data_IF_189837873322
#
_entry.id   IF_189837873322
#
_cell.length_a   1.000
_cell.length_b   1.000
_cell.length_c   1.000
_cell.angle_alpha   90.00
_cell.angle_beta   90.00
_cell.angle_gamma   90.00
#
_symmetry.space_group_name_H-M   'P 1'
#
loop_
_entity.id
_entity.type
_entity.pdbx_description
1 polymer ?
#
# COMPACT_ATOMS: atom_id res chain seq x y z
N UNK A 1 28.12 6.98 19.52
CA UNK A 1 26.83 7.38 19.97
C UNK A 1 26.50 8.83 19.83
N UNK A 2 25.35 9.02 18.80
CA UNK A 2 24.81 10.42 19.19
C UNK A 2 24.23 11.02 20.23
N UNK A 3 24.70 11.76 20.62
CA UNK A 3 24.50 12.33 21.88
C UNK A 3 23.35 14.07 21.61
N UNK A 4 22.84 14.21 22.62
CA UNK A 4 22.00 15.60 22.98
C UNK A 4 22.71 16.87 22.44
N UNK A 5 24.50 16.51 22.60
CA UNK A 5 25.24 17.46 22.86
C UNK A 5 25.41 17.74 21.19
N UNK A 6 25.55 16.98 20.11
CA UNK A 6 26.04 16.40 18.46
C UNK A 6 24.96 17.16 18.17
N UNK A 7 23.48 16.62 18.54
CA UNK A 7 22.53 17.05 17.57
C UNK A 7 21.97 18.85 18.04
N UNK A 8 22.57 19.16 19.19
CA UNK A 8 22.53 20.56 19.68
C UNK A 8 23.25 21.24 19.03
N UNK A 9 24.28 20.89 18.68
CA UNK A 9 25.78 21.81 17.66
C UNK A 9 24.88 21.68 15.82
N UNK A 10 24.80 20.46 15.70
CA UNK A 10 24.44 20.25 14.27
C UNK A 10 23.05 21.32 14.10
N UNK A 11 22.17 21.06 15.37
CA UNK A 11 20.76 21.96 14.87
C UNK A 11 20.82 23.51 15.13
N UNK A 12 22.19 23.93 15.64
CA UNK A 12 21.76 25.48 16.23
C UNK A 12 21.16 26.01 17.40
N UNK A 13 20.77 25.12 17.66
CA UNK A 13 20.07 24.81 19.14
C UNK A 13 20.48 24.93 20.79
N UNK A 14 20.17 24.85 21.72
CA UNK A 14 20.27 24.50 23.21
C UNK A 14 20.01 22.82 23.30
N UNK A 15 20.63 22.20 23.87
CA UNK A 15 20.59 20.61 24.57
C UNK A 15 19.03 20.74 25.28
N UNK A 16 18.54 21.69 26.13
CA UNK A 16 17.51 21.69 26.44
C UNK A 16 16.26 21.90 25.10
N UNK A 17 16.51 22.34 24.35
CA UNK A 17 15.56 22.63 23.12
C UNK A 17 15.70 21.22 22.47
N UNK A 18 16.71 20.41 22.52
CA UNK A 18 16.96 19.20 21.94
C UNK A 18 15.84 18.22 22.70
N UNK A 19 15.90 18.22 23.76
CA UNK A 19 15.61 17.30 24.97
C UNK A 19 14.17 17.75 24.84
N UNK A 20 13.57 18.77 24.84
CA UNK A 20 11.97 19.22 24.31
C UNK A 20 11.55 18.54 23.32
N UNK A 21 11.97 18.69 22.33
CA UNK A 21 11.46 18.12 21.08
C UNK A 21 11.34 17.12 21.17
N UNK A 22 12.34 16.45 21.45
CA UNK A 22 12.45 14.79 21.29
C UNK A 22 11.61 14.18 22.78
N UNK A 23 11.10 14.81 23.17
CA UNK A 23 9.81 14.36 24.33
C UNK A 23 8.45 15.09 24.28
N UNK A 24 8.90 15.46 22.54
CA UNK A 24 7.13 16.01 21.88
C UNK A 24 6.71 17.07 23.13
N UNK A 25 7.76 18.37 22.94
CA UNK A 25 6.80 19.28 24.00
C UNK A 25 6.38 20.31 22.80
N UNK A 26 4.93 20.30 23.06
CA UNK A 26 4.01 21.18 22.48
C UNK A 26 4.89 22.80 21.99
N UNK A 27 5.39 23.26 23.24
CA UNK A 27 6.10 24.58 23.24
C UNK A 27 7.52 25.17 23.01
N UNK A 28 7.54 24.40 21.70
CA UNK A 28 9.11 24.52 20.94
C UNK A 28 8.29 25.07 19.19
N UNK A 29 9.12 26.20 19.10
CA UNK A 29 9.38 26.50 17.75
C UNK A 29 9.46 25.73 16.67
N UNK A 30 8.16 25.91 15.55
CA UNK A 30 8.52 24.92 14.64
C UNK A 30 9.88 24.63 13.76
N UNK A 31 10.16 25.53 13.38
CA UNK A 31 11.67 25.70 12.70
C UNK A 31 12.42 25.43 13.10
N UNK A 32 12.98 25.40 14.69
CA UNK A 32 13.49 25.03 16.14
C UNK A 32 13.08 23.25 16.11
N UNK A 33 12.32 22.88 16.27
CA UNK A 33 11.72 21.39 15.83
C UNK A 33 12.00 20.49 14.90
N UNK A 34 12.00 21.58 13.55
CA UNK A 34 12.37 20.46 12.13
C UNK A 34 13.71 20.55 12.33
N UNK A 35 14.87 21.78 12.67
CA UNK A 35 16.34 21.39 12.70
C UNK A 35 16.85 20.05 13.54
N UNK A 36 15.95 20.51 14.91
CA UNK A 36 16.50 19.39 15.62
C UNK A 36 16.00 17.98 15.22
N UNK A 37 14.55 17.54 14.34
CA UNK A 37 14.95 16.32 13.91
C UNK A 37 15.66 15.74 12.44
N UNK A 38 15.66 17.24 12.12
CA UNK A 38 16.77 16.90 10.76
C UNK A 38 17.87 16.46 11.35
N UNK A 39 18.42 17.29 12.61
CA UNK A 39 20.22 16.21 13.03
C UNK A 39 19.52 15.30 13.90
N UNK A 40 18.88 15.20 14.43
CA UNK A 40 18.58 13.90 15.07
C UNK A 40 18.65 12.82 14.17
N UNK A 41 18.04 12.93 13.31
CA UNK A 41 17.99 11.97 11.86
C UNK A 41 19.45 11.54 11.17
N UNK A 42 19.72 12.66 10.74
CA UNK A 42 21.21 12.99 10.39
C UNK A 42 22.01 12.44 11.18
N UNK A 43 22.67 12.56 12.66
CA UNK A 43 23.42 12.06 13.28
C UNK A 43 22.75 10.51 13.39
N UNK A 44 21.80 9.84 13.13
CA UNK A 44 20.97 8.91 13.56
C UNK A 44 20.89 7.96 15.31
N UNK A 45 19.98 9.52 15.88
CA UNK A 45 20.03 9.45 16.89
C UNK A 45 18.59 8.42 17.31
N UNK A 46 18.83 6.93 18.26
CA UNK A 46 18.01 6.37 18.72
C UNK A 46 17.88 6.76 20.06
N UNK A 47 16.23 6.69 20.53
CA UNK A 47 16.27 6.83 22.26
C UNK A 47 16.49 5.60 23.08
N UNK A 48 17.37 5.65 23.71
CA UNK A 48 17.15 4.61 24.76
C UNK A 48 15.76 4.24 25.80
N UNK A 49 15.41 3.53 25.50
CA UNK A 49 14.36 3.16 26.71
C UNK A 49 14.96 1.97 27.36
N UNK A 50 15.14 2.74 28.59
CA UNK A 50 15.26 1.39 29.62
C UNK A 50 16.43 1.18 29.48
N UNK A 51 16.67 0.54 30.68
CA UNK A 51 18.25 -0.80 30.38
C UNK A 51 18.32 -2.17 29.46
N UNK A 52 17.32 -2.07 28.97
CA UNK A 52 17.16 -3.04 27.72
C UNK A 52 17.02 -2.21 26.18
N UNK A 53 18.12 -1.96 25.37
CA UNK A 53 18.48 -2.10 24.35
C UNK A 53 17.23 -2.38 24.08
N UNK A 54 16.23 -2.06 23.35
CA UNK A 54 14.95 -1.64 22.22
C UNK A 54 15.98 -2.31 20.90
N UNK A 55 15.69 -3.39 20.98
CA UNK A 55 16.44 -4.08 19.95
C UNK A 55 15.88 -2.42 18.49
N UNK A 56 16.95 -2.68 17.54
CA UNK A 56 16.81 -1.57 16.58
C UNK A 56 15.78 -2.17 15.35
N UNK A 57 14.37 -1.44 16.08
CA UNK A 57 13.45 -2.04 15.31
C UNK A 57 13.40 -1.37 13.45
N UNK A 58 12.13 -2.66 12.70
CA UNK A 58 12.10 -1.88 11.66
C UNK A 58 10.50 -1.62 11.75
N UNK A 59 9.58 -0.99 11.58
CA UNK A 59 8.22 -1.06 11.57
C UNK A 59 7.34 -1.18 10.36
N UNK A 60 6.48 -2.13 10.58
CA UNK A 60 5.05 -2.09 9.60
C UNK A 60 4.22 -0.79 10.34
N UNK A 61 4.18 0.51 9.33
CA UNK A 61 3.06 1.47 10.13
C UNK A 61 2.21 1.73 9.50
N UNK A 62 0.80 1.32 9.93
CA UNK A 62 -0.46 1.23 9.14
C UNK A 62 -0.57 3.14 9.79
N UNK A 63 -0.69 4.30 8.41
CA UNK A 63 -1.00 5.46 8.46
C UNK A 63 -2.35 5.47 9.25
N UNK A 64 -3.28 4.71 9.03
CA UNK A 64 -4.54 4.29 9.67
C UNK A 64 -4.65 3.72 10.57
N UNK A 65 -6.17 2.76 11.02
CA UNK A 65 -6.15 1.61 11.46
C UNK A 65 -5.25 0.33 11.16
N UNK A 66 -4.73 -0.29 11.96
CA UNK A 66 -3.85 -1.44 12.02
C UNK A 66 -5.16 -2.42 11.33
N UNK A 67 -5.20 -2.95 10.28
CA UNK A 67 -6.53 -4.09 9.45
C UNK A 67 -4.82 -5.31 9.03
N UNK A 68 -5.07 -6.28 9.76
CA UNK A 68 -4.20 -7.67 9.08
C UNK A 68 -5.83 -8.81 8.64
N UNK A 69 -6.90 -8.19 8.81
CA UNK A 69 -7.74 -9.24 8.04
C UNK A 69 -7.83 -9.09 6.43
N UNK A 70 -7.11 -8.22 5.66
CA UNK A 70 -7.10 -8.53 3.91
C UNK A 70 -5.95 -9.18 3.76
N UNK A 71 -6.40 -10.13 2.79
CA UNK A 71 -4.95 -11.00 2.08
C UNK A 71 -3.99 -10.25 1.30
N UNK A 72 -3.72 -8.94 0.99
CA UNK A 72 -3.17 -7.79 0.62
C UNK A 72 -2.39 -7.53 2.02
N UNK A 73 -2.84 -7.20 3.04
CA UNK A 73 -1.82 -7.27 4.00
C UNK A 73 -1.40 -8.25 5.11
N UNK A 74 -2.05 -9.54 4.92
CA UNK A 74 -1.52 -10.69 5.19
C UNK A 74 -0.48 -11.14 4.10
N UNK A 75 -0.26 -11.53 2.60
CA UNK A 75 1.11 -11.10 1.80
C UNK A 75 2.24 -10.18 1.80
N UNK A 76 1.80 -8.95 2.45
CA UNK A 76 2.44 -7.88 2.70
C UNK A 76 3.58 -8.31 4.08
N UNK A 77 2.66 -8.73 5.00
CA UNK A 77 3.24 -9.05 6.41
C UNK A 77 4.23 -10.28 6.21
N UNK A 78 3.84 -11.06 5.47
CA UNK A 78 4.32 -12.25 4.44
C UNK A 78 5.82 -12.06 4.34
N UNK A 79 6.02 -11.32 3.19
CA UNK A 79 6.95 -10.52 2.00
C UNK A 79 8.29 -9.98 3.31
N UNK A 80 7.92 -9.09 3.99
CA UNK A 80 8.34 -8.50 4.64
C UNK A 80 9.03 -9.27 5.69
N UNK A 81 8.03 -9.90 6.76
CA UNK A 81 8.73 -10.97 7.50
C UNK A 81 10.31 -12.05 7.02
N UNK A 82 9.73 -12.81 5.50
CA UNK A 82 10.98 -13.42 4.73
C UNK A 82 11.94 -12.83 4.66
N UNK A 83 11.57 -11.80 4.18
CA UNK A 83 12.73 -10.70 3.77
C UNK A 83 13.92 -10.42 5.02
N UNK A 84 13.27 -9.83 5.94
CA UNK A 84 13.83 -9.98 7.19
C UNK A 84 14.44 -11.09 8.14
N UNK A 85 13.73 -11.82 7.93
CA UNK A 85 14.69 -13.24 8.78
C UNK A 85 16.07 -14.33 7.36
N UNK A 86 15.94 -13.87 6.38
CA UNK A 86 16.55 -14.37 4.94
C UNK A 86 17.79 -13.59 5.48
N UNK A 87 18.28 -12.30 5.80
CA UNK A 87 19.54 -11.14 6.21
C UNK A 87 19.80 -11.43 7.97
N UNK A 88 19.15 -12.19 9.04
CA UNK A 88 20.00 -12.27 10.00
C UNK A 88 20.75 -12.92 9.87
N UNK A 89 21.21 -13.41 8.85
CA UNK A 89 22.85 -14.24 9.06
C UNK A 89 24.17 -13.36 8.16
N UNK A 90 23.48 -12.63 7.45
CA UNK A 90 24.62 -11.78 6.53
C UNK A 90 25.30 -10.57 6.74
N UNK A 91 24.06 -9.74 7.36
CA UNK A 91 24.10 -7.95 7.89
C UNK A 91 23.45 -8.34 9.14
N UNK A 92 23.84 -8.04 10.47
CA UNK A 92 23.85 -8.09 11.98
C UNK A 92 22.30 -6.79 12.13
N UNK A 93 21.65 -7.32 11.03
CA UNK A 93 20.23 -6.76 10.86
C UNK A 93 18.98 -7.85 11.58
N UNK A 94 19.49 -7.97 13.23
CA UNK A 94 18.44 -8.66 13.88
C UNK A 94 17.52 -7.45 14.29
N UNK A 95 16.59 -7.09 13.27
CA UNK A 95 15.49 -6.06 13.47
C UNK A 95 14.08 -7.32 14.17
N UNK A 96 13.40 -6.78 15.15
CA UNK A 96 12.51 -7.24 15.55
C UNK A 96 11.11 -6.03 14.41
N UNK A 97 10.50 -6.68 13.82
CA UNK A 97 9.13 -5.62 13.50
C UNK A 97 8.39 -5.59 14.25
N UNK A 98 8.29 -4.45 14.21
CA UNK A 98 7.19 -3.64 15.35
C UNK A 98 5.81 -3.54 14.07
N UNK A 99 4.91 -3.89 14.20
CA UNK A 99 3.70 -3.64 13.97
C UNK A 99 2.55 -2.63 14.49
N UNK A 100 2.67 -1.37 14.05
CA UNK A 100 1.69 -0.15 14.45
C UNK A 100 0.68 0.81 13.77
N UNK A 101 -0.45 1.15 14.29
CA UNK A 101 -1.13 2.28 13.90
C UNK A 101 -0.37 3.42 14.27
N UNK A 102 0.29 4.69 13.36
CA UNK A 102 0.71 5.80 13.38
C UNK A 102 -0.72 6.88 14.01
N UNK A 103 -1.94 6.48 13.55
CA UNK A 103 -2.91 7.70 13.92
C UNK A 103 -3.14 7.37 15.70
N UNK A 104 -2.85 6.25 16.02
CA UNK A 104 -3.14 5.71 17.78
C UNK A 104 -2.20 5.94 18.61
N UNK A 105 -0.82 6.25 17.75
CA UNK A 105 0.36 6.16 18.33
C UNK A 105 0.93 7.28 18.46
N UNK A 106 0.64 8.10 17.63
CA UNK A 106 0.90 9.96 17.70
C UNK A 106 0.02 10.18 18.83
N UNK A 107 1.23 11.24 19.18
CA UNK A 107 0.65 12.08 20.81
C UNK A 107 -0.16 13.25 19.78
N UNK A 108 -0.93 14.10 20.74
CA UNK A 108 -1.24 15.04 20.00
C UNK A 108 0.35 16.89 19.76
N UNK A 109 0.56 17.23 18.84
CA UNK A 109 1.17 17.98 18.13
C UNK A 109 2.27 17.16 18.55
N UNK A 110 2.49 15.33 18.19
CA UNK A 110 3.63 14.85 17.83
C UNK A 110 4.02 14.30 16.10
N UNK A 111 4.97 14.87 15.42
CA UNK A 111 5.30 14.51 14.02
C UNK A 111 5.42 12.87 13.86
N UNK A 112 4.93 12.33 12.43
CA UNK A 112 5.42 10.67 12.68
C UNK A 112 7.13 10.34 12.63
N UNK A 113 8.22 11.52 12.34
CA UNK A 113 9.62 11.55 12.73
C UNK A 113 9.30 11.43 14.36
N UNK A 114 9.14 11.89 14.76
CA UNK A 114 8.88 11.76 16.42
C UNK A 114 8.47 10.69 16.94
N UNK A 115 7.54 10.12 16.71
CA UNK A 115 7.06 9.00 17.07
C UNK A 115 7.71 7.76 16.69
N UNK A 116 8.57 7.72 15.40
CA UNK A 116 9.42 6.71 15.12
C UNK A 116 11.30 6.67 16.29
N UNK A 117 11.35 8.03 16.67
CA UNK A 117 12.13 8.40 17.26
C UNK A 117 12.14 7.91 18.68
N UNK A 118 11.08 8.24 18.86
CA UNK A 118 10.30 7.53 20.14
C UNK A 118 10.29 6.39 21.03
N UNK A 119 9.81 5.54 19.88
CA UNK A 119 9.86 4.45 20.05
C UNK A 119 11.10 3.49 19.34
N UNK A 120 12.13 4.37 18.95
CA UNK A 120 13.45 3.01 18.50
C UNK A 120 13.45 2.97 16.98
N UNK A 121 12.54 3.28 16.43
CA UNK A 121 12.43 2.85 14.97
C UNK A 121 13.66 3.39 14.07
N UNK A 122 13.96 2.56 13.08
CA UNK A 122 15.77 3.26 12.40
C UNK A 122 14.56 3.07 11.06
N UNK A 123 13.60 2.10 10.54
CA UNK A 123 13.40 2.49 9.54
C UNK A 123 11.53 1.92 9.39
N UNK A 124 11.09 2.53 8.48
CA UNK A 124 9.05 2.22 8.41
C UNK A 124 8.83 2.14 6.62
N UNK A 125 8.62 0.99 6.70
CA UNK A 125 7.34 0.43 5.44
C UNK A 125 6.06 0.79 6.27
N UNK A 126 5.39 1.83 5.41
CA UNK A 126 3.97 3.11 5.44
C UNK A 126 3.25 2.09 4.77
N UNK A 127 1.41 1.52 5.29
CA UNK A 127 0.57 1.30 4.44
C UNK A 127 -0.31 2.17 4.51
N UNK A 128 -0.54 3.37 3.34
CA UNK A 128 -1.29 4.59 3.94
C UNK A 128 -2.58 4.26 2.88
N UNK A 129 -3.60 5.29 2.74
CA UNK A 129 -4.39 5.45 1.74
C UNK A 129 -4.83 7.06 1.63
N UNK A 130 -5.06 7.53 0.32
CA UNK A 130 -4.62 8.70 0.19
C UNK A 130 -5.21 9.91 1.56
N UNK A 131 -5.95 10.06 2.63
CA UNK A 131 -6.33 10.83 3.30
C UNK A 131 -4.73 10.87 4.27
N UNK A 132 -3.90 9.97 4.10
CA UNK A 132 -2.83 10.20 4.72
C UNK A 132 -1.15 10.42 3.96
N UNK A 133 -1.61 10.63 2.68
CA UNK A 133 -0.53 11.09 1.52
C UNK A 133 0.69 12.03 2.59
N UNK A 134 -0.20 13.70 3.03
CA UNK A 134 0.59 14.83 3.80
C UNK A 134 1.40 14.13 4.41
N UNK A 135 0.95 13.23 5.29
CA UNK A 135 2.01 12.87 6.53
C UNK A 135 2.82 12.02 5.97
N UNK A 136 2.70 11.08 5.03
CA UNK A 136 4.08 10.33 4.36
C UNK A 136 5.05 11.45 3.46
N UNK A 137 4.66 12.51 2.88
CA UNK A 137 5.27 13.51 2.56
C UNK A 137 6.29 14.25 3.41
N UNK A 138 5.25 14.64 5.13
CA UNK A 138 6.04 15.31 6.11
C UNK A 138 7.47 14.43 6.73
N UNK A 139 6.94 13.37 6.31
CA UNK A 139 7.85 12.05 7.04
C UNK A 139 9.59 11.93 6.68
N UNK A 140 8.99 12.08 5.00
CA UNK A 140 10.37 12.26 3.72
C UNK A 140 11.33 12.89 3.72
N UNK A 141 10.06 14.31 3.76
CA UNK A 141 10.90 15.47 3.80
C UNK A 141 11.68 15.53 4.96
N UNK A 142 11.51 14.75 6.47
CA UNK A 142 12.50 14.99 7.36
C UNK A 142 13.96 14.51 6.89
N UNK A 143 14.10 13.12 6.34
CA UNK A 143 15.19 12.52 5.62
C UNK A 143 14.90 11.22 6.73
N UNK A 144 13.84 11.03 7.23
CA UNK A 144 13.65 8.90 8.04
C UNK A 144 13.55 8.46 6.78
N UNK A 145 14.49 7.12 6.92
CA UNK A 145 14.04 6.26 5.89
C UNK A 145 12.29 5.73 5.91
N UNK A 146 12.02 6.17 5.03
CA UNK A 146 10.61 5.24 4.91
C UNK A 146 10.52 4.78 3.57
N UNK A 147 9.27 3.65 3.20
CA UNK A 147 8.75 3.18 2.05
C UNK A 147 7.27 2.85 2.25
N UNK A 148 6.46 3.91 1.26
CA UNK A 148 5.33 3.34 1.32
C UNK A 148 4.71 2.24 0.13
N UNK A 149 3.67 1.40 0.88
CA UNK A 149 3.82 0.42 -0.15
C UNK A 149 1.66 0.64 -0.76
N UNK A 150 1.95 0.41 -1.92
CA UNK A 150 0.25 0.56 -2.26
C UNK A 150 -0.22 1.60 -2.39
N UNK A 151 0.80 2.63 -2.91
CA UNK A 151 0.44 3.81 -3.39
C UNK A 151 1.30 4.49 -4.30
N UNK A 152 1.27 5.10 -4.84
CA UNK A 152 2.40 5.50 -6.04
C UNK A 152 2.05 7.48 -5.52
N UNK A 153 3.95 8.04 -5.75
CA UNK A 153 3.65 9.36 -5.64
C UNK A 153 4.24 9.59 -7.09
N UNK A 154 3.56 10.44 -7.85
CA UNK A 154 3.71 10.10 -9.14
C UNK A 154 4.78 12.25 -9.26
N UNK A 155 4.59 12.95 -8.28
CA UNK A 155 5.07 14.25 -8.30
C UNK A 155 6.71 14.31 -8.24
N UNK A 156 7.39 14.48 -9.67
CA UNK A 156 8.70 14.84 -9.69
C UNK A 156 9.53 15.16 -8.25
N UNK A 157 8.72 16.01 -8.00
CA UNK A 157 9.33 16.39 -6.50
C UNK A 157 8.79 16.24 -5.28
N UNK A 158 8.10 15.09 -5.26
CA UNK A 158 8.06 14.20 -4.14
C UNK A 158 9.27 13.70 -3.50
N UNK A 159 9.97 13.43 -2.20
CA UNK A 159 10.89 12.56 -1.68
C UNK A 159 10.46 10.93 -1.02
N UNK A 160 9.08 10.90 -1.33
CA UNK A 160 8.33 9.50 -1.31
C UNK A 160 9.13 8.40 -1.62
N UNK A 161 9.81 7.47 -1.41
CA UNK A 161 9.82 5.86 -1.87
C UNK A 161 8.58 5.34 -2.01
N UNK A 162 8.52 4.78 -2.40
CA UNK A 162 7.19 3.71 -2.63
C UNK A 162 7.94 2.26 -3.65
N UNK A 163 6.54 1.50 -3.20
CA UNK A 163 6.55 0.21 -3.62
C UNK A 163 4.83 0.12 -4.40
N UNK A 164 4.84 -0.26 -5.39
CA UNK A 164 3.46 -0.21 -6.34
C UNK A 164 3.15 -1.67 -6.71
N UNK A 165 1.77 -1.71 -7.08
CA UNK A 165 1.88 -2.45 -8.23
C UNK A 165 1.14 -1.98 -9.63
N UNK A 166 1.62 -2.42 -11.01
CA UNK A 166 1.31 -2.27 -12.26
C UNK A 166 0.15 -2.60 -12.35
N UNK A 167 -1.34 -2.44 -11.99
CA UNK A 167 -2.15 -3.06 -12.18
C UNK A 167 -3.22 -2.05 -13.55
N UNK A 168 -2.56 -1.22 -14.18
CA UNK A 168 -3.73 -1.23 -15.04
C UNK A 168 -3.30 -1.62 -16.63
N UNK A 169 -2.34 -2.41 -16.97
CA UNK A 169 -2.16 -2.90 -17.62
C UNK A 169 -2.78 -4.62 -18.15
N UNK A 170 -2.99 -5.12 -16.90
CA UNK A 170 -3.34 -6.13 -16.81
C UNK A 170 -4.96 -6.56 -16.55
N UNK A 171 -4.90 -4.97 -15.88
CA UNK A 171 -7.00 -4.94 -15.72
C UNK A 171 -7.55 -4.71 -17.21
N UNK A 172 -6.72 -3.95 -18.26
CA UNK A 172 -7.05 -3.69 -19.83
C UNK A 172 -6.54 -5.05 -20.42
N UNK A 173 -6.03 -5.98 -20.29
CA UNK A 173 -6.34 -7.13 -20.25
C UNK A 173 -7.20 -8.02 -20.14
N UNK A 174 -7.18 -8.04 -18.89
CA UNK A 174 -8.74 -9.20 -18.02
C UNK A 174 -9.47 -8.51 -18.90
N UNK A 175 -10.83 -6.86 -18.87
CA UNK A 175 -11.45 -6.43 -19.67
C UNK A 175 -11.31 -6.48 -21.37
N UNK A 176 -10.38 -6.72 -21.97
CA UNK A 176 -10.48 -6.86 -23.14
C UNK A 176 -10.52 -8.35 -23.16
N UNK A 177 -9.91 -9.50 -22.63
CA UNK A 177 -10.70 -10.54 -22.91
C UNK A 177 -12.37 -11.27 -22.69
N UNK A 178 -12.70 -10.27 -21.74
CA UNK A 178 -14.23 -10.58 -21.66
C UNK A 178 -14.86 -9.98 -22.81
N UNK A 179 -14.40 -8.53 -23.58
CA UNK A 179 -14.50 -8.55 -25.04
C UNK A 179 -14.77 -9.06 -26.06
N UNK A 180 -13.68 -9.85 -25.96
CA UNK A 180 -13.21 -11.09 -27.02
C UNK A 180 -14.29 -12.33 -27.13
N UNK A 181 -14.37 -12.29 -25.75
CA UNK A 181 -15.72 -13.30 -25.48
C UNK A 181 -16.98 -13.20 -26.00
N UNK A 182 -16.89 -11.91 -26.35
CA UNK A 182 -18.39 -11.05 -26.95
C UNK A 182 -19.26 -10.07 -26.07
N UNK A 183 -18.65 -10.26 -24.79
CA UNK A 183 -19.50 -9.27 -23.57
C UNK A 183 -19.19 -7.71 -23.99
N UNK A 184 -20.91 -6.87 -24.36
CA UNK A 184 -20.67 -5.39 -24.66
C UNK A 184 -21.14 -4.57 -23.36
N UNK A 185 -21.86 -5.84 -22.57
CA UNK A 185 -22.28 -4.51 -20.97
C UNK A 185 -21.41 -5.75 -19.96
N UNK A 186 -20.16 -4.79 -19.28
CA UNK A 186 -18.98 -4.76 -18.78
C UNK A 186 -19.25 -4.18 -17.62
N UNK A 187 -19.89 -4.62 -16.29
CA UNK A 187 -19.45 -3.55 -15.36
C UNK A 187 -18.05 -3.55 -14.56
N UNK A 188 -17.80 -2.31 -14.19
CA UNK A 188 -16.31 -2.51 -13.00
C UNK A 188 -16.73 -2.24 -11.58
N UNK A 189 -16.45 -3.17 -10.49
CA UNK A 189 -16.70 -2.88 -9.07
C UNK A 189 -15.76 -2.64 -8.76
N UNK A 190 -15.53 -1.47 -7.43
CA UNK A 190 -13.90 -0.48 -7.43
C UNK A 190 -14.42 -0.10 -5.93
N UNK A 191 -13.20 -0.13 -5.38
CA UNK A 191 -13.16 0.71 -4.22
C UNK A 191 -13.97 1.84 -3.97
N UNK A 192 -14.31 2.25 -3.06
CA UNK A 192 -15.22 3.95 -2.58
C UNK A 192 -14.00 4.73 -2.81
N UNK A 193 -13.17 4.55 -1.91
CA UNK A 193 -11.47 5.34 -2.18
C UNK A 193 -11.22 5.06 -3.25
N UNK A 194 -10.27 6.11 -3.46
CA UNK A 194 -9.69 6.65 -4.94
C UNK A 194 -7.98 6.84 -4.62
N UNK A 195 -7.98 5.50 -3.93
CA UNK A 195 -6.06 5.06 -3.78
C UNK A 195 -5.14 5.01 -5.65
N UNK A 196 -4.27 4.70 -5.90
CA UNK A 196 -3.50 4.78 -6.91
C UNK A 196 -4.00 3.54 -7.57
N UNK A 197 -3.99 2.38 -7.11
CA UNK A 197 -4.41 1.38 -7.46
C UNK A 197 -5.71 1.10 -8.29
N UNK A 198 -7.07 1.08 -6.90
CA UNK A 198 -8.47 0.98 -7.83
C UNK A 198 -8.43 2.35 -8.66
N UNK A 199 -7.55 3.28 -8.94
CA UNK A 199 -7.77 4.32 -10.15
C UNK A 199 -7.14 3.39 -11.41
N UNK A 200 -6.35 2.65 -11.07
CA UNK A 200 -5.74 2.59 -12.29
C UNK A 200 -6.68 0.59 -12.11
N UNK A 201 -6.95 0.31 -12.13
CA UNK A 201 -7.73 -0.94 -12.32
C UNK A 201 -9.20 -0.42 -13.16
N UNK A 202 -9.66 0.38 -12.30
CA UNK A 202 -10.74 1.48 -13.13
C UNK A 202 -10.54 2.22 -14.59
N UNK A 203 -9.42 2.86 -14.51
CA UNK A 203 -8.69 3.11 -15.63
C UNK A 203 -8.65 1.86 -16.77
N UNK A 204 -8.19 0.92 -16.01
CA UNK A 204 -7.65 -0.02 -17.27
C UNK A 204 -9.26 -1.05 -17.94
N UNK A 205 -10.31 -0.95 -16.81
CA UNK A 205 -11.38 -1.15 -17.93
C UNK A 205 -11.90 -0.23 -18.70
N UNK A 206 -11.59 1.05 -18.71
CA UNK A 206 -12.13 2.32 -19.52
C UNK A 206 -11.14 2.30 -20.57
N UNK A 207 -9.81 1.90 -20.41
CA UNK A 207 -8.80 1.41 -22.26
C UNK A 207 -9.26 0.45 -22.57
N UNK A 208 -10.05 -0.87 -22.13
CA UNK A 208 -10.03 -1.34 -22.86
C UNK A 208 -11.58 -1.35 -23.80
N UNK A 209 -12.49 -0.72 -23.04
CA UNK A 209 -13.90 -0.30 -23.76
C UNK A 209 -13.12 0.56 -24.92
N UNK A 210 -12.65 1.60 -24.55
CA UNK A 210 -12.08 2.61 -25.68
C UNK A 210 -11.23 2.04 -26.54
N UNK A 211 -10.46 1.25 -26.30
CA UNK A 211 -9.94 0.31 -27.55
C UNK A 211 -10.41 -1.00 -28.21
N UNK A 212 -11.24 -1.06 -27.74
CA UNK A 212 -12.38 -1.72 -28.44
C UNK A 212 -13.46 -1.18 -29.53
N UNK A 213 -13.61 0.37 -29.04
CA UNK A 213 -14.37 1.03 -29.96
C UNK A 213 -16.07 1.11 -28.73
N UNK A 214 -15.76 0.33 -27.81
CA UNK A 214 -17.20 0.32 -27.45
C UNK A 214 -17.05 1.74 -26.27
N UNK A 215 -18.59 2.32 -26.16
CA UNK A 215 -18.87 3.54 -25.79
C UNK A 215 -18.77 2.86 -24.12
N UNK A 216 -17.97 3.85 -23.32
CA UNK A 216 -17.94 3.75 -21.58
C UNK A 216 -19.26 4.08 -21.23
N UNK A 217 -19.36 3.45 -20.38
CA UNK A 217 -20.75 3.73 -20.02
C UNK A 217 -20.71 3.92 -18.45
N UNK A 218 -20.42 4.84 -17.70
CA UNK A 218 -20.08 5.43 -16.05
C UNK A 218 -21.43 4.68 -15.74
N UNK A 219 -22.30 4.67 -15.74
CA UNK A 219 -23.67 3.85 -14.93
C UNK A 219 -23.27 2.61 -14.12
N UNK A 220 -22.30 2.22 -15.48
CA UNK A 220 -21.23 0.63 -15.09
C UNK A 220 -20.06 0.60 -14.38
N UNK A 221 -19.88 1.73 -13.61
CA UNK A 221 -19.14 1.81 -12.93
C UNK A 221 -19.81 2.08 -11.25
N UNK A 222 -19.24 0.85 -10.30
CA UNK A 222 -19.76 0.51 -9.05
C UNK A 222 -18.76 0.46 -7.99
N UNK A 223 -19.17 1.61 -7.34
CA UNK A 223 -17.87 2.21 -6.00
C UNK A 223 -18.52 1.89 -4.82
N UNK A 224 -18.06 0.56 -3.98
CA UNK A 224 -18.19 -0.36 -2.95
C UNK A 224 -17.18 -0.48 -1.81
N UNK A 225 -17.56 -0.30 -0.50
CA UNK A 225 -16.52 -0.89 0.32
C UNK A 225 -15.77 -2.12 -0.17
N UNK A 226 -14.55 -2.10 0.14
CA UNK A 226 -13.64 -3.60 -0.44
C UNK A 226 -14.22 -4.55 0.71
N UNK A 227 -15.70 -5.15 0.73
CA UNK A 227 -15.74 -6.53 1.75
C UNK A 227 -16.85 -7.48 0.55
N UNK A 228 -16.91 -8.43 1.51
CA UNK A 228 -17.36 -9.73 1.02
C UNK A 228 -19.27 -9.38 0.96
N UNK A 229 -19.75 -9.02 2.23
CA UNK A 229 -20.71 -8.47 2.36
C UNK A 229 -21.42 -7.13 0.74
N UNK A 230 -20.57 -6.45 0.93
CA UNK A 230 -20.56 -5.33 -0.31
C UNK A 230 -21.12 -6.23 -1.75
N UNK A 231 -19.65 -7.42 -2.18
CA UNK A 231 -19.82 -7.59 -3.07
C UNK A 231 -20.61 -8.71 -3.53
N UNK A 232 -21.89 -9.15 -2.21
CA UNK A 232 -23.17 -9.85 -2.37
C UNK A 232 -24.11 -9.09 -2.58
N UNK A 233 -23.84 -7.82 -1.89
CA UNK A 233 -25.03 -7.06 -2.39
C UNK A 233 -24.98 -6.26 -3.89
N UNK A 234 -24.04 -6.11 -4.28
CA UNK A 234 -23.55 -5.47 -5.85
C UNK A 234 -24.47 -6.91 -6.64
N UNK A 235 -24.09 -7.75 -6.34
CA UNK A 235 -24.45 -9.31 -7.44
C UNK A 235 -26.37 -9.43 -7.22
N UNK A 236 -26.57 -9.10 -6.06
CA UNK A 236 -28.26 -9.32 -5.92
C UNK A 236 -28.83 -7.99 -6.77
N UNK A 237 -28.01 -6.66 -6.41
CA UNK A 237 -28.49 -5.83 -7.38
C UNK A 237 -28.82 -6.03 -9.05
N UNK A 238 -27.44 -6.16 -9.52
CA UNK A 238 -27.30 -6.72 -10.61
C UNK A 238 -28.36 -8.03 -11.36
N UNK A 239 -28.07 -9.05 -10.25
CA UNK A 239 -29.25 -10.20 -11.03
C UNK A 239 -31.12 -9.52 -10.55
N UNK A 240 -31.21 -8.45 -10.02
CA UNK A 240 -32.40 -7.93 -10.17
C UNK A 240 -32.85 -7.06 -11.05
N UNK A 241 -32.00 -6.39 -12.05
CA UNK A 241 -32.04 -5.59 -12.94
C UNK A 241 -32.66 -6.51 -14.72
N UNK A 242 -33.12 -5.82 -15.42
CA UNK A 242 -34.04 -6.70 -16.43
C UNK A 242 -33.28 -7.08 -17.34
N UNK A 243 -33.29 -8.54 -17.78
CA UNK A 243 -32.17 -9.67 -18.76
C UNK A 243 -31.12 -8.29 -19.90
N UNK A 244 -32.13 -7.04 -20.65
CA UNK A 244 -32.00 -5.75 -21.69
C UNK A 244 -31.07 -4.81 -21.40
N UNK A 245 -31.19 -4.90 -19.32
CA UNK A 245 -30.06 -3.66 -19.22
C UNK A 245 -28.90 -4.31 -18.29
N UNK A 246 -29.09 -5.43 -17.76
CA UNK A 246 -28.24 -6.31 -16.88
C UNK A 246 -26.95 -6.24 -17.93
N UNK A 247 -25.58 -6.01 -16.72
CA UNK A 247 -24.44 -6.64 -17.13
C UNK A 247 -24.87 -7.80 -17.55
N UNK A 248 -23.59 -8.75 -18.41
CA UNK A 248 -23.30 -9.90 -18.75
C UNK A 248 -22.24 -10.07 -18.18
N UNK A 249 -21.20 -9.50 -17.51
CA UNK A 249 -20.03 -9.40 -17.09
C UNK A 249 -19.78 -8.41 -15.98
N UNK A 250 -18.73 -8.56 -15.09
CA UNK A 250 -17.69 -7.82 -14.45
C UNK A 250 -16.60 -8.13 -13.92
N UNK A 251 -16.13 -6.96 -13.84
CA UNK A 251 -14.59 -7.14 -13.81
C UNK A 251 -14.72 -6.58 -11.97
N UNK A 252 -14.46 -6.93 -11.10
CA UNK A 252 -14.62 -6.95 -9.65
C UNK A 252 -12.86 -6.42 -9.38
N UNK A 253 -12.40 -5.17 -9.09
CA UNK A 253 -10.94 -4.89 -8.53
C UNK A 253 -10.22 -5.09 -6.94
N UNK A 254 -11.19 -5.72 -6.60
CA UNK A 254 -10.97 -5.82 -4.99
C UNK A 254 -11.50 -7.97 -5.22
N UNK A 255 -10.55 -8.34 -3.70
CA UNK A 255 -10.62 -10.31 -4.10
C UNK A 255 -11.83 -9.97 -2.86
N UNK A 256 -12.02 -9.28 -1.68
CA UNK A 256 -13.13 -9.75 -1.16
C UNK A 256 -14.40 -9.16 -1.48
N UNK A 257 -14.60 -8.67 -2.57
CA UNK A 257 -15.98 -8.00 -3.20
C UNK A 257 -15.79 -8.65 -4.54
N UNK A 258 -14.89 -9.44 -4.71
CA UNK A 258 -15.51 -10.09 -6.13
C UNK A 258 -15.62 -11.78 -5.46
N UNK A 259 -15.16 -12.07 -4.23
CA UNK A 259 -15.46 -13.74 -3.70
C UNK A 259 -17.17 -13.08 -3.01
N UNK A 260 -17.11 -11.99 -2.53
CA UNK A 260 -18.84 -11.69 -2.13
C UNK A 260 -19.59 -12.06 -3.54
N UNK A 261 -19.29 -11.22 -4.60
CA UNK A 261 -19.87 -11.05 -6.05
C UNK A 261 -19.96 -12.39 -6.54
N UNK A 262 -19.11 -13.26 -6.70
CA UNK A 262 -18.98 -14.80 -7.17
C UNK A 262 -20.50 -15.58 -6.06
N UNK A 263 -20.47 -15.25 -4.75
CA UNK A 263 -21.58 -15.80 -3.45
C UNK A 263 -22.88 -15.44 -4.22
N UNK A 264 -23.11 -13.88 -4.26
CA UNK A 264 -24.34 -13.24 -4.30
C UNK A 264 -25.18 -13.86 -5.53
N UNK A 265 -23.98 -13.77 -6.56
CA UNK A 265 -24.72 -14.17 -8.18
C UNK A 265 -25.50 -15.64 -8.19
N UNK A 266 -24.48 -16.44 -7.16
CA UNK A 266 -25.08 -18.04 -6.73
C UNK A 266 -26.46 -18.01 -6.11
N UNK A 267 -26.71 -17.36 -4.82
CA UNK A 267 -27.53 -17.16 -4.15
C UNK A 267 -28.54 -16.56 -4.97
N UNK A 268 -28.17 -15.55 -5.78
CA UNK A 268 -29.61 -15.03 -7.00
C UNK A 268 -30.05 -15.88 -7.72
N UNK A 269 -29.41 -17.42 -7.78
CA UNK A 269 -29.82 -18.57 -8.83
C UNK A 269 -29.11 -18.19 -10.33
N UNK A 270 -28.01 -17.22 -10.42
CA UNK A 270 -27.24 -16.92 -11.77
C UNK A 270 -26.35 -17.90 -11.99
N UNK A 271 -26.05 -18.75 -12.53
CA UNK A 271 -24.86 -19.42 -12.85
C UNK A 271 -23.63 -18.66 -13.03
N UNK A 272 -22.39 -19.26 -12.81
CA UNK A 272 -20.94 -18.84 -13.23
C UNK A 272 -20.44 -19.76 -13.86
N UNK A 273 -19.54 -19.55 -15.10
CA UNK A 273 -19.93 -18.28 -16.07
C UNK A 273 -21.39 -18.42 -16.78
N UNK A 274 -22.42 -19.65 -16.92
CA UNK A 274 -23.14 -19.63 -17.89
C UNK A 274 -23.83 -18.69 -17.69
N UNK A 275 -24.28 -17.80 -17.23
CA UNK A 275 -25.28 -16.76 -17.07
C UNK A 275 -24.39 -15.49 -16.93
N UNK A 276 -23.77 -15.51 -15.92
CA UNK A 276 -22.80 -13.96 -15.63
C UNK A 276 -21.36 -14.73 -15.70
N UNK A 277 -20.25 -13.68 -16.29
CA UNK A 277 -18.79 -13.98 -16.09
C UNK A 277 -18.29 -13.13 -15.13
N UNK A 278 -17.44 -13.27 -14.61
CA UNK A 278 -16.55 -13.37 -13.51
C UNK A 278 -15.34 -12.81 -13.33
N UNK A 279 -14.56 -11.75 -13.66
CA UNK A 279 -13.19 -11.68 -13.04
C UNK A 279 -13.13 -11.02 -12.06
N UNK A 280 -12.15 -11.49 -10.83
CA UNK A 280 -11.96 -10.83 -9.98
C UNK A 280 -10.28 -9.87 -9.83
N UNK A 281 -9.79 -9.69 -8.57
CA UNK A 281 -8.57 -8.83 -8.51
C UNK A 281 -8.00 -10.58 -6.91
N UNK A 282 -6.98 -10.90 -7.25
CA UNK A 282 -6.38 -11.77 -6.52
C UNK A 282 -5.30 -11.36 -5.79
N UNK A 283 -4.70 -11.17 -4.25
CA UNK A 283 -3.78 -10.47 -3.67
C UNK A 283 -3.19 -11.68 -2.78
N UNK A 284 -3.65 -12.93 -2.98
CA UNK A 284 -2.66 -14.47 -2.13
C UNK A 284 -3.50 -15.64 -2.91
N UNK A 285 -3.90 -16.05 -4.32
CA UNK A 285 -4.03 -16.92 -4.11
C UNK A 285 -5.34 -17.73 -3.65
N UNK A 286 -6.38 -16.34 -3.41
CA UNK A 286 -8.46 -16.24 -2.87
C UNK A 286 -8.78 -17.13 -4.05
N UNK A 287 -8.25 -16.59 -5.19
CA UNK A 287 -8.82 -17.79 -6.64
C UNK A 287 -9.02 -19.09 -6.49
N UNK A 288 -8.01 -19.32 -6.33
CA UNK A 288 -7.97 -20.73 -5.92
C UNK A 288 -8.82 -21.57 -5.05
N UNK A 289 -9.00 -21.11 -4.10
CA UNK A 289 -10.44 -21.28 -3.21
C UNK A 289 -11.42 -21.06 -3.41
N UNK A 290 -12.01 -20.51 -4.40
CA UNK A 290 -13.34 -20.37 -5.01
C UNK A 290 -13.66 -21.53 -6.12
N UNK A 291 -15.08 -21.83 -5.86
CA UNK A 291 -15.83 -22.41 -6.96
C UNK A 291 -16.54 -21.88 -7.56
N UNK A 292 -16.66 -22.42 -8.84
CA UNK A 292 -15.30 -22.03 -9.72
C UNK A 292 -14.39 -21.22 -9.83
N UNK A 293 -13.09 -21.87 -10.19
CA UNK A 293 -11.89 -21.01 -9.76
C UNK A 293 -11.94 -19.54 -10.64
N UNK A 294 -12.17 -19.07 -10.15
CA UNK A 294 -11.90 -17.41 -10.45
C UNK A 294 -10.92 -17.11 -11.37
N UNK A 295 -11.31 -16.37 -12.26
CA UNK A 295 -11.03 -15.37 -13.46
C UNK A 295 -10.22 -14.00 -12.85
N UNK A 296 -8.90 -13.79 -12.39
CA UNK A 296 -8.44 -12.99 -12.25
C UNK A 296 -7.10 -12.01 -12.12
N UNK A 297 -6.89 -10.92 -12.29
CA UNK A 297 -5.83 -10.28 -12.45
C UNK A 297 -5.01 -10.78 -10.92
N UNK A 298 -3.89 -10.94 -11.01
CA UNK A 298 -3.41 -11.12 -9.95
C UNK A 298 -1.85 -10.40 -9.59
N UNK A 299 -1.79 -10.08 -8.04
CA UNK A 299 -0.75 -9.62 -7.45
C UNK A 299 -0.05 -10.06 -6.66
N UNK A 300 1.75 -10.03 -6.77
CA UNK A 300 2.33 -10.98 -6.10
C UNK A 300 2.56 -9.57 -4.67
N UNK A 301 1.73 -9.45 -3.78
CA UNK A 301 1.62 -8.62 -2.53
C UNK A 301 3.31 -9.65 -1.61
N UNK A 302 3.51 -10.60 -1.52
CA UNK A 302 4.77 -11.06 -1.20
C UNK A 302 5.98 -10.22 -1.11
N UNK A 303 6.24 -10.19 -2.57
CA UNK A 303 7.50 -9.64 -3.86
C UNK A 303 7.06 -8.34 -3.03
N UNK A 304 6.08 -7.12 -3.28
CA UNK A 304 5.86 -5.93 -2.71
C UNK A 304 6.64 -5.91 -1.45
N UNK A 305 6.08 -6.90 -0.33
CA UNK A 305 6.85 -6.49 0.89
C UNK A 305 8.62 -7.13 1.13
N UNK A 306 9.32 -8.06 -0.14
CA UNK A 306 10.77 -7.88 0.11
C UNK A 306 11.07 -6.88 -1.01
N UNK A 307 10.61 -5.93 -1.33
CA UNK A 307 11.10 -4.94 -2.30
C UNK A 307 11.01 -4.12 -1.46
N UNK A 308 9.73 -3.64 -0.51
CA UNK A 308 9.61 -2.48 0.42
C UNK A 308 10.78 -3.07 1.58
N UNK A 309 11.21 -4.10 1.58
CA UNK A 309 12.60 -4.34 2.87
C UNK A 309 14.09 -4.16 2.09
N UNK A 310 13.64 -4.69 0.78
CA UNK A 310 15.38 -4.35 -0.09
C UNK A 310 15.70 -2.73 -0.29
N UNK A 311 14.44 -1.89 -0.37
CA UNK A 311 14.73 -0.71 -0.46
C UNK A 311 14.77 0.04 0.76
N UNK A 312 14.42 -0.43 1.58
CA UNK A 312 14.51 0.16 3.23
C UNK A 312 16.03 -0.01 3.92
N UNK A 313 16.76 -0.84 3.02
CA UNK A 313 18.12 -1.64 3.84
C UNK A 313 18.85 -0.85 2.94
N UNK A 314 18.51 -0.47 1.41
CA UNK A 314 19.26 1.06 0.59
C UNK A 314 19.70 2.19 1.67
N UNK A 315 17.79 2.64 1.75
CA UNK A 315 17.78 4.09 2.63
C UNK A 315 18.77 4.03 3.68
N UNK A 316 18.42 3.24 4.58
CA UNK A 316 19.11 2.85 5.80
C UNK A 316 20.46 2.57 6.04
N UNK A 317 21.28 2.02 5.00
CA UNK A 317 22.24 2.30 4.19
C UNK A 317 23.34 3.10 3.62
N UNK A 318 22.57 3.94 3.38
CA UNK A 318 22.81 5.43 2.52
C UNK A 318 22.74 6.63 3.74
N UNK A 319 22.21 6.40 4.35
CA UNK A 319 22.13 6.97 5.88
C UNK A 319 23.66 7.04 6.43
N UNK A 320 23.71 5.61 6.82
CA UNK A 320 24.99 5.44 7.41
C UNK A 320 25.82 5.99 7.11
N UNK A 321 26.25 6.18 5.40
CA UNK A 321 27.32 6.64 5.23
C UNK A 321 27.42 7.78 4.70
N UNK A 322 26.31 9.05 4.75
CA UNK A 322 26.11 9.97 4.73
C UNK A 322 26.28 10.95 6.26
N UNK A 323 26.18 10.03 7.59
CA UNK A 323 27.28 10.47 8.55
C UNK A 323 28.58 10.17 8.79
N UNK A 324 29.19 9.83 7.84
CA UNK A 324 30.90 9.95 7.94
C UNK A 324 31.56 10.40 6.76
N UNK A 325 30.99 11.35 6.07
CA UNK A 325 30.95 12.15 5.06
C UNK A 325 31.23 13.61 5.20
N UNK A 326 30.69 14.27 6.22
CA UNK A 326 30.63 15.49 6.34
C UNK A 326 29.82 16.50 5.71
N UNK A 327 30.46 17.74 5.11
CA UNK A 327 29.23 18.72 4.37
C UNK A 327 28.97 18.34 2.90
N UNK A 328 29.79 16.92 2.85
CA UNK A 328 29.22 16.88 1.23
C UNK A 328 28.50 16.13 1.10
N UNK A 329 27.61 15.73 1.19
CA UNK A 329 25.91 14.97 1.39
C UNK A 329 25.45 14.87 -0.06
N UNK A 330 25.65 13.30 -0.38
CA UNK A 330 24.40 13.32 -1.59
C UNK A 330 23.05 13.27 -0.77
N UNK A 331 21.37 13.78 -1.42
CA UNK A 331 20.62 13.56 -1.24
C UNK A 331 20.39 12.38 -1.14
N UNK A 332 19.09 12.04 0.20
CA UNK A 332 19.02 10.59 0.06
C UNK A 332 18.14 10.05 -1.21
N UNK A 333 18.42 8.98 -1.84
CA UNK A 333 18.17 8.36 -3.23
C UNK A 333 16.37 8.12 -3.16
N UNK A 334 16.02 8.77 -4.04
CA UNK A 334 13.89 8.37 -3.95
C UNK A 334 14.02 6.85 -4.43
N UNK A 335 13.70 5.94 -4.51
CA UNK A 335 12.76 4.56 -4.56
C UNK A 335 11.60 4.99 -4.98
N UNK A 336 11.61 4.19 -6.38
CA UNK A 336 9.79 4.65 -7.07
C UNK A 336 10.02 3.15 -7.85
N UNK A 337 9.21 2.13 -7.31
CA UNK A 337 9.85 0.32 -7.77
C UNK A 337 7.82 -0.24 -7.91
N UNK A 338 7.87 -0.69 -9.32
CA UNK A 338 6.17 -0.48 -9.39
C UNK A 338 6.37 -2.21 -9.54
N UNK A 339 5.87 -3.84 -8.98
CA UNK A 339 5.84 -5.18 -9.21
C UNK A 339 4.68 -4.78 -10.50
N UNK A 340 4.86 -6.01 -11.09
CA UNK A 340 4.05 -6.59 -12.20
C UNK A 340 3.11 -7.32 -11.97
N UNK A 341 1.38 -7.01 -12.07
CA UNK A 341 0.60 -7.72 -11.86
C UNK A 341 0.21 -8.71 -13.00
N UNK A 342 0.09 -10.16 -13.42
CA UNK A 342 -0.57 -10.79 -14.58
C UNK A 342 -1.79 -10.54 -14.74
N UNK A 343 -2.44 -11.44 -15.70
CA UNK A 343 -3.65 -11.87 -15.99
C UNK A 343 -3.66 -13.21 -15.47
N UNK A 344 -4.67 -14.26 -15.40
CA UNK A 344 -4.62 -15.28 -15.11
C UNK A 344 -6.46 -15.76 -15.03
N UNK A 345 -6.65 -16.76 -16.20
CA UNK A 345 -7.95 -16.95 -16.67
C UNK A 345 -8.00 -18.44 -15.61
N UNK A 346 -9.34 -18.22 -15.46
CA UNK A 346 -10.15 -19.66 -14.38
C UNK A 346 -11.11 -20.30 -15.09
N UNK A 347 -12.29 -20.40 -14.16
CA UNK A 347 -13.39 -21.14 -14.73
C UNK A 347 -14.81 -20.24 -14.69
N UNK A 348 -14.66 -19.29 -14.40
CA UNK A 348 -15.71 -18.00 -13.82
C UNK A 348 -15.47 -17.01 -15.36
N UNK A 349 -15.42 -16.94 -16.54
CA UNK A 349 -15.51 -16.34 -17.74
C UNK A 349 -15.99 -18.07 -18.83
N UNK A 350 -16.94 -17.15 -19.25
CA UNK A 350 -17.73 -17.68 -20.63
C UNK A 350 -17.85 -16.57 -21.76
N UNK A 351 -18.44 -17.15 -22.84
CA UNK A 351 -19.37 -15.92 -23.75
C UNK A 351 -20.85 -15.97 -22.74
N UNK A 352 -21.11 -14.60 -23.47
CA UNK A 352 -22.46 -14.44 -23.04
C UNK A 352 -23.68 -14.88 -23.30
N UNK A 353 -24.40 -15.13 -22.14
CA UNK A 353 -25.95 -15.83 -22.31
C UNK A 353 -26.65 -15.25 -23.78
N UNK A 354 -27.32 -15.99 -24.14
CA UNK A 354 -27.92 -15.97 -25.36
C UNK A 354 -29.47 -14.93 -25.04
#
# INVERSE_FOLDING_TARGET
MASFRQIAQDAGVSIATVSRVLNANPNVNEDARRRVLEAANRVGYVRKVGKRSVAEGLALAYAGPVSVESPYDHGLLQGIGWAVDQTAGVDRFGHDLLVLSMQRSLRPGESPAELFLRKGIKGAIIRTTDEYIPLCEELAATGFPAVVVGERFDDPSSKVSFVDAESRGSSTEAVRYLIELGHERIAVVSNAHDDTDHLDRMNGWRDAHEQAGIVVDEDRVIRVWATLEAGVQVAKRMASLPKSSRPTAAYVADPMAALGMLRGLQEAGLNVPTDFSLIGFDDGNLRKLSYPMMTAVCQDVVQLGEKAVEIMRELIADRSVARTKGKDKPEPRRHCVTVQTTFEVGETTGPPAS
#
